data_IF_463423247074
#
_entry.id   IF_463423247074
#
_cell.length_a   1.000
_cell.length_b   1.000
_cell.length_c   1.000
_cell.angle_alpha   90.00
_cell.angle_beta   90.00
_cell.angle_gamma   90.00
#
_symmetry.space_group_name_H-M   'P 1'
#
loop_
_entity.id
_entity.type
_entity.pdbx_description
1 polymer ?
#
# COMPACT_ATOMS: atom_id res chain seq x y z
N UNK A 1 -15.61 -0.28 6.43
CA UNK A 1 -15.97 -1.91 5.29
C UNK A 1 -14.83 -2.71 5.91
N UNK A 2 -15.35 -3.72 6.23
CA UNK A 2 -14.06 -5.33 6.51
C UNK A 2 -13.45 -5.53 5.12
N UNK A 3 -12.19 -5.64 5.00
CA UNK A 3 -11.85 -6.56 4.15
C UNK A 3 -10.50 -7.09 4.30
N UNK A 4 -10.00 -8.69 3.55
CA UNK A 4 -9.29 -9.27 3.90
C UNK A 4 -8.04 -9.21 3.14
N UNK A 5 -6.96 -8.88 3.67
CA UNK A 5 -5.45 -8.73 2.47
C UNK A 5 -5.11 -9.75 2.70
N UNK A 6 -4.40 -9.70 1.42
CA UNK A 6 -3.85 -10.99 0.49
C UNK A 6 -2.66 -10.89 -0.50
N UNK A 7 -1.29 -10.94 0.49
CA UNK A 7 -0.09 -10.26 -0.36
C UNK A 7 0.69 -11.38 -1.29
N UNK A 8 0.90 -11.31 -2.60
CA UNK A 8 0.62 -11.63 -3.25
C UNK A 8 2.49 -11.97 -3.99
N UNK A 9 3.31 -10.78 -3.19
CA UNK A 9 4.43 -10.72 -3.42
C UNK A 9 5.61 -12.05 -3.44
N UNK A 10 4.96 -13.10 -2.77
CA UNK A 10 5.68 -14.39 -2.20
C UNK A 10 4.77 -15.55 -3.13
N UNK A 11 5.24 -16.44 -2.83
CA UNK A 11 4.51 -18.13 -3.13
C UNK A 11 5.30 -19.20 -2.44
N UNK A 12 4.23 -19.15 -1.42
CA UNK A 12 3.01 -19.20 -1.08
C UNK A 12 2.43 -17.30 -0.92
N UNK A 13 0.96 -17.10 -1.60
CA UNK A 13 0.97 -16.23 -1.03
C UNK A 13 0.20 -15.65 -0.01
N UNK A 14 0.62 -14.82 1.42
CA UNK A 14 0.33 -14.46 2.83
C UNK A 14 -0.73 -13.85 2.69
N UNK A 15 -1.39 -14.44 3.57
CA UNK A 15 -2.56 -13.67 4.11
C UNK A 15 -2.08 -12.43 5.28
N UNK A 16 -2.70 -11.27 5.26
CA UNK A 16 -2.11 -10.30 6.15
C UNK A 16 -3.47 -9.65 6.97
N UNK A 17 -4.42 -11.05 7.28
CA UNK A 17 -5.38 -11.00 7.84
C UNK A 17 -6.87 -10.32 7.56
N UNK A 18 -7.79 -9.65 8.34
CA UNK A 18 -8.86 -8.69 7.92
C UNK A 18 -8.52 -7.54 8.92
N UNK A 19 -9.04 -6.38 8.14
CA UNK A 19 -8.68 -5.03 7.97
C UNK A 19 -10.08 -3.87 8.17
N UNK A 20 -10.24 -3.10 8.86
CA UNK A 20 -10.99 -2.52 8.77
C UNK A 20 -10.20 -1.02 7.96
N UNK A 21 -11.83 -0.73 6.69
CA UNK A 21 -11.32 0.30 6.04
C UNK A 21 -12.59 1.55 5.90
N UNK A 22 -12.40 2.60 6.50
CA UNK A 22 -12.67 3.98 6.09
C UNK A 22 -13.37 4.09 4.96
N UNK A 23 -12.75 3.71 4.05
CA UNK A 23 -13.28 4.59 2.57
C UNK A 23 -12.69 2.93 1.24
N UNK A 24 -13.65 2.85 0.58
CA UNK A 24 -13.47 1.14 -0.25
C UNK A 24 -11.88 1.54 -1.14
N UNK A 25 -10.81 0.82 -1.56
CA UNK A 25 -9.89 1.10 -2.14
C UNK A 25 -9.81 0.77 -3.23
N UNK A 26 -9.21 1.18 -4.01
CA UNK A 26 -9.09 1.43 -5.52
C UNK A 26 -7.70 0.88 -5.96
N UNK A 27 -7.82 -0.28 -7.39
CA UNK A 27 -6.63 -0.46 -7.81
C UNK A 27 -5.96 0.42 -8.34
N UNK A 28 -4.39 -0.33 -7.92
CA UNK A 28 -3.30 1.01 -7.72
C UNK A 28 -3.15 1.97 -6.95
N UNK A 29 -3.95 2.27 -6.21
CA UNK A 29 -3.84 2.68 -4.72
C UNK A 29 -2.86 2.06 -3.89
N UNK A 30 -1.78 2.75 -3.27
CA UNK A 30 -1.06 2.31 -2.14
C UNK A 30 -1.52 2.71 -0.93
N UNK A 31 -1.08 1.46 -0.06
CA UNK A 31 -1.57 1.49 1.43
C UNK A 31 -0.48 1.45 2.21
N UNK A 32 -0.39 2.00 3.44
CA UNK A 32 0.42 1.58 4.84
C UNK A 32 -0.02 0.56 5.36
N UNK A 33 0.54 -0.50 6.05
CA UNK A 33 0.18 -1.33 7.03
C UNK A 33 1.33 -1.15 7.90
N UNK A 34 0.54 -0.89 9.13
CA UNK A 34 1.49 -1.46 10.61
C UNK A 34 2.07 -2.58 10.67
N UNK A 35 3.55 -2.96 10.43
CA UNK A 35 4.23 -3.65 10.92
C UNK A 35 4.67 -3.14 12.95
N UNK A 36 4.76 -4.72 13.32
CA UNK A 36 5.15 -3.95 15.04
C UNK A 36 6.22 -2.43 14.98
N UNK A 37 7.51 -2.81 14.16
CA UNK A 37 8.28 -1.61 14.04
C UNK A 37 8.63 -0.82 12.91
N UNK A 38 7.55 -1.25 12.09
CA UNK A 38 7.66 -0.42 10.77
C UNK A 38 6.62 0.01 10.08
N UNK A 39 6.30 0.73 8.95
CA UNK A 39 5.41 0.70 8.46
C UNK A 39 5.52 0.29 6.93
N UNK A 40 4.90 -0.72 6.34
CA UNK A 40 5.28 -1.41 5.30
C UNK A 40 4.40 -0.47 3.87
N UNK A 41 4.59 -0.26 2.45
CA UNK A 41 3.74 -0.14 1.80
C UNK A 41 3.55 -0.89 0.95
N UNK A 42 2.17 -1.32 0.49
CA UNK A 42 1.70 -1.91 -0.28
C UNK A 42 0.65 -1.38 -1.81
N UNK A 43 0.64 -2.15 -2.69
CA UNK A 43 0.32 -1.47 -4.00
C UNK A 43 -1.15 -2.69 -4.10
N UNK A 44 -2.40 -1.73 -4.14
CA UNK A 44 -3.68 -2.62 -4.76
C UNK A 44 -3.17 -3.28 -5.89
N UNK A 45 -3.49 -4.69 -6.44
CA UNK A 45 -3.01 -5.27 -7.17
C UNK A 45 -4.80 -5.37 -7.95
N UNK A 46 -5.97 -6.05 -7.36
CA UNK A 46 -7.38 -6.21 -7.87
C UNK A 46 -7.62 -6.18 -6.30
N UNK A 47 -9.42 -6.22 -6.07
CA UNK A 47 -10.07 -6.13 -5.21
C UNK A 47 -11.44 -7.14 -6.12
N UNK A 48 -11.58 -8.17 -4.73
CA UNK A 48 -12.45 -9.70 -5.63
C UNK A 48 -13.87 -9.36 -4.37
N UNK A 49 -14.99 -8.96 -5.18
CA UNK A 49 -16.07 -9.23 -4.46
C UNK A 49 -16.46 -10.51 -4.80
N UNK A 50 -17.03 -11.01 -3.44
CA UNK A 50 -17.83 -12.03 -3.72
C UNK A 50 -19.42 -11.61 -3.07
N UNK A 51 -20.20 -12.05 -3.04
CA UNK A 51 -21.54 -12.03 -3.12
C UNK A 51 -21.67 -13.05 -1.55
N UNK A 52 -22.22 -11.86 -0.54
CA UNK A 52 -22.12 -12.53 0.67
C UNK A 52 -21.15 -12.64 1.69
N UNK A 53 -19.55 -12.21 0.92
CA UNK A 53 -18.19 -12.15 1.75
C UNK A 53 -17.76 -11.08 1.81
N UNK A 54 -16.67 -11.00 2.90
CA UNK A 54 -15.80 -10.32 3.12
C UNK A 54 -14.81 -9.45 1.86
N UNK A 55 -15.21 -8.41 1.41
CA UNK A 55 -13.96 -8.63 -0.28
C UNK A 55 -12.56 -8.65 0.40
N UNK A 56 -12.17 -9.59 -0.69
CA UNK A 56 -10.71 -10.02 -0.84
C UNK A 56 -9.96 -8.87 -1.37
N UNK A 57 -8.93 -8.38 -0.72
CA UNK A 57 -8.08 -7.04 -1.48
C UNK A 57 -6.61 -7.73 -1.86
N UNK A 58 -5.94 -7.98 -3.02
CA UNK A 58 -4.85 -8.22 -3.24
C UNK A 58 -4.15 -6.71 -3.59
N UNK A 59 -2.96 -7.77 -2.72
CA UNK A 59 -1.90 -6.32 -2.68
C UNK A 59 -0.26 -7.24 -3.19
N UNK A 60 0.64 -6.10 -3.33
CA UNK A 60 1.89 -5.96 -3.78
C UNK A 60 3.03 -5.62 -2.92
N UNK A 61 3.28 -5.72 -2.19
CA UNK A 61 4.91 -5.54 -1.35
C UNK A 61 5.67 -4.26 -2.26
N UNK A 62 5.51 -3.40 -1.90
CA UNK A 62 6.73 -2.26 -2.42
C UNK A 62 7.98 -1.96 -1.48
N UNK A 63 7.94 -2.23 0.06
CA UNK A 63 9.15 -1.79 0.95
C UNK A 63 8.57 -1.24 2.13
N UNK A 64 9.41 -1.06 2.87
CA UNK A 64 9.28 -0.14 4.09
C UNK A 64 9.13 1.16 4.24
N UNK A 65 7.93 2.07 4.55
CA UNK A 65 8.38 3.66 4.12
C UNK A 65 9.38 4.42 4.40
N UNK A 66 10.02 3.69 5.48
CA UNK A 66 11.31 4.54 5.65
C UNK A 66 12.51 4.75 4.79
N UNK A 67 12.37 3.36 4.01
CA UNK A 67 13.36 3.02 3.29
C UNK A 67 13.02 3.26 1.54
N UNK A 68 11.70 3.18 1.39
CA UNK A 68 10.92 4.25 0.13
C UNK A 68 11.24 5.74 0.48
N UNK A 69 11.40 6.01 1.37
CA UNK A 69 11.21 7.72 2.13
C UNK A 69 12.75 8.24 1.17
N UNK A 70 13.83 7.11 2.25
CA UNK A 70 15.04 7.45 1.87
C UNK A 70 15.47 7.11 0.20
N UNK A 71 15.11 6.07 -0.58
CA UNK A 71 15.44 5.69 -1.79
C UNK A 71 15.02 7.29 -2.66
N UNK A 72 13.59 7.71 -2.62
CA UNK A 72 13.23 8.53 -3.32
C UNK A 72 13.61 10.12 -2.68
N UNK A 73 14.25 10.31 -1.37
CA UNK A 73 15.22 11.55 -1.05
C UNK A 73 16.93 11.59 -1.33
N UNK A 74 17.46 10.39 -1.50
CA UNK A 74 18.97 9.84 -1.04
C UNK A 74 19.45 10.01 -2.40
N UNK A 75 18.85 10.07 -3.60
CA UNK A 75 19.80 10.49 -5.01
C UNK A 75 19.46 12.09 -5.22
N UNK A 76 20.19 12.81 -4.70
CA UNK A 76 21.17 14.26 -4.75
C UNK A 76 20.24 15.12 -5.43
N UNK A 77 18.95 15.02 -5.00
CA UNK A 77 17.64 16.27 -5.71
C UNK A 77 17.60 16.65 -4.33
N UNK A 78 18.39 18.11 -4.74
CA UNK A 78 17.90 19.08 -3.77
C UNK A 78 16.51 19.75 -3.66
N UNK A 79 15.69 18.92 -2.71
CA UNK A 79 13.90 19.00 -2.68
C UNK A 79 13.70 20.76 -2.60
N UNK A 80 13.39 20.78 -3.94
CA UNK A 80 12.95 22.39 -3.82
C UNK A 80 11.76 22.16 -3.72
N UNK A 81 10.70 23.52 -2.66
CA UNK A 81 9.68 23.61 -2.60
C UNK A 81 8.93 23.91 -3.39
N UNK A 82 9.19 24.52 -4.79
CA UNK A 82 8.64 24.74 -6.23
C UNK A 82 8.52 23.33 -6.54
N UNK A 83 9.14 22.61 -6.59
CA UNK A 83 8.74 20.72 -7.05
C UNK A 83 7.64 20.41 -6.72
N UNK A 84 7.08 20.63 -5.02
CA UNK A 84 6.18 19.99 -4.34
C UNK A 84 4.88 20.62 -4.88
N UNK A 85 4.88 21.83 -5.48
CA UNK A 85 3.58 22.62 -5.88
C UNK A 85 3.23 22.50 -6.75
N UNK A 86 3.71 21.77 -7.83
CA UNK A 86 3.81 20.96 -9.39
C UNK A 86 2.74 20.00 -9.50
N UNK A 87 3.25 18.93 -8.34
CA UNK A 87 2.32 17.77 -7.76
C UNK A 87 0.91 17.60 -8.03
N UNK A 88 0.79 18.75 -7.08
CA UNK A 88 -0.52 18.66 -6.67
C UNK A 88 -1.55 20.12 -7.26
N UNK A 89 -1.10 20.40 -8.09
CA UNK A 89 -1.71 21.50 -9.11
C UNK A 89 -1.53 20.37 -10.08
#
# INVERSE_FOLDING_TARGET
>A
MNIILIDLSQSPSKNLGLKTIGISPQVGEWIELDHDKSSAIYEILTIVHKVDRTPEVYVRYLGHLPELIRQRFSVGQSFSLERWDKCFN
#
